data_IF_536842088797
#
_entry.id   IF_536842088797
#
_cell.length_a   1.000
_cell.length_b   1.000
_cell.length_c   1.000
_cell.angle_alpha   90.00
_cell.angle_beta   90.00
_cell.angle_gamma   90.00
#
_symmetry.space_group_name_H-M   'P 1'
#
loop_
_entity.id
_entity.type
_entity.pdbx_description
1 polymer ?
#
# COMPACT_ATOMS: atom_id res chain seq x y z
N UNK A 1 -53.11 29.16 25.70
CA UNK A 1 -52.54 28.70 24.98
C UNK A 1 -52.66 27.03 24.59
N UNK A 2 -53.13 26.42 23.20
CA UNK A 2 -53.21 25.09 22.70
C UNK A 2 -51.92 24.11 23.61
N UNK A 3 -52.20 22.91 24.21
CA UNK A 3 -50.44 22.09 24.08
C UNK A 3 -49.80 21.71 23.13
N UNK A 4 -50.75 22.10 21.83
CA UNK A 4 -49.71 21.97 20.54
C UNK A 4 -48.78 23.22 20.33
N UNK A 5 -49.28 24.26 20.85
CA UNK A 5 -48.43 25.77 20.20
C UNK A 5 -47.29 25.71 21.97
N UNK A 6 -47.90 25.21 22.77
CA UNK A 6 -46.96 25.04 24.12
C UNK A 6 -45.70 24.09 23.75
N UNK A 7 -45.84 22.78 23.10
CA UNK A 7 -45.17 22.02 22.70
C UNK A 7 -43.75 22.41 21.55
N UNK A 8 -44.33 23.16 20.49
CA UNK A 8 -43.48 24.38 19.36
C UNK A 8 -42.81 25.20 20.43
N UNK A 9 -43.24 25.91 21.17
CA UNK A 9 -42.43 26.95 22.22
C UNK A 9 -41.55 26.35 22.69
N UNK A 10 -41.55 25.01 23.22
CA UNK A 10 -40.52 24.79 23.82
C UNK A 10 -39.72 23.68 23.05
N UNK A 11 -40.03 23.47 21.83
CA UNK A 11 -39.20 22.61 21.27
C UNK A 11 -37.92 24.25 20.71
N UNK A 12 -38.53 24.90 20.27
CA UNK A 12 -37.89 26.14 19.60
C UNK A 12 -36.73 26.50 20.64
N UNK A 13 -37.48 26.67 22.17
CA UNK A 13 -36.30 26.62 23.30
C UNK A 13 -34.79 25.73 23.10
N UNK A 14 -35.59 24.90 23.47
CA UNK A 14 -34.15 23.67 23.75
C UNK A 14 -33.44 23.95 22.51
N UNK A 15 -33.91 24.14 21.40
CA UNK A 15 -33.15 24.00 20.32
C UNK A 15 -32.02 25.40 20.19
N UNK A 16 -32.97 25.94 20.86
CA UNK A 16 -31.82 27.76 20.76
C UNK A 16 -30.76 27.31 22.08
N UNK A 17 -31.13 26.90 23.06
CA UNK A 17 -29.98 26.70 23.82
C UNK A 17 -28.90 25.93 23.51
N UNK A 18 -29.25 25.17 22.90
CA UNK A 18 -28.56 23.72 22.08
C UNK A 18 -27.56 25.09 21.22
N UNK A 19 -28.11 25.58 20.27
CA UNK A 19 -27.36 26.58 19.17
C UNK A 19 -26.16 27.10 19.86
N UNK A 20 -27.06 27.92 21.33
CA UNK A 20 -26.00 29.40 21.61
C UNK A 20 -24.52 28.30 22.35
N UNK A 21 -24.70 27.42 22.87
CA UNK A 21 -23.77 26.16 23.37
C UNK A 21 -22.60 25.91 21.89
N UNK A 22 -23.57 25.57 20.77
CA UNK A 22 -22.73 25.10 19.62
C UNK A 22 -21.93 26.18 19.00
N UNK A 23 -22.27 27.15 18.83
CA UNK A 23 -21.84 28.77 18.12
C UNK A 23 -20.34 29.11 18.60
N UNK A 24 -20.28 28.60 19.87
CA UNK A 24 -19.13 28.84 20.61
C UNK A 24 -17.76 28.40 19.61
N UNK A 25 -18.09 27.52 19.18
CA UNK A 25 -17.07 25.99 18.49
C UNK A 25 -17.07 25.72 17.49
N UNK A 26 -18.60 25.56 16.96
CA UNK A 26 -18.81 24.72 15.35
C UNK A 26 -19.29 26.13 14.67
N UNK A 27 -18.63 25.78 13.11
CA UNK A 27 -19.52 26.25 12.31
C UNK A 27 -21.25 25.28 12.27
N UNK A 28 -22.51 25.96 12.71
CA UNK A 28 -23.71 25.47 12.94
C UNK A 28 -24.49 25.35 11.87
N UNK A 29 -24.63 23.85 10.94
CA UNK A 29 -25.82 23.71 10.00
C UNK A 29 -27.18 23.58 10.61
N UNK A 30 -28.44 24.85 10.53
CA UNK A 30 -29.30 24.75 10.68
C UNK A 30 -30.10 23.50 9.84
N UNK A 31 -31.38 22.70 10.24
CA UNK A 31 -32.30 21.79 8.96
C UNK A 31 -33.58 22.16 9.08
N UNK A 32 -34.09 22.92 7.76
CA UNK A 32 -35.13 23.56 8.05
C UNK A 32 -36.22 21.87 7.64
N UNK A 33 -36.15 20.79 7.30
CA UNK A 33 -36.80 19.50 7.00
C UNK A 33 -36.37 18.66 7.95
N UNK A 34 -37.49 17.83 8.43
CA UNK A 34 -37.31 16.76 9.26
C UNK A 34 -36.91 15.33 8.34
N UNK A 35 -35.87 15.60 7.78
CA UNK A 35 -35.57 14.51 7.33
C UNK A 35 -34.20 13.79 8.14
N UNK A 36 -34.19 12.69 8.82
CA UNK A 36 -33.25 12.31 9.62
C UNK A 36 -33.21 12.69 10.98
N UNK A 37 -34.02 13.45 11.86
CA UNK A 37 -34.30 13.27 12.77
C UNK A 37 -33.01 13.74 13.67
N UNK A 38 -32.42 14.79 13.08
CA UNK A 38 -31.33 15.55 13.43
C UNK A 38 -31.15 17.09 13.70
N UNK A 39 -31.57 17.85 14.88
CA UNK A 39 -31.90 19.27 14.38
C UNK A 39 -30.41 20.10 14.24
N UNK A 40 -29.55 19.95 14.24
CA UNK A 40 -28.40 20.57 13.75
C UNK A 40 -26.94 19.43 13.20
N UNK A 41 -26.46 20.17 12.18
CA UNK A 41 -25.50 19.55 11.53
C UNK A 41 -23.94 20.57 12.17
N UNK A 42 -23.09 20.24 13.01
CA UNK A 42 -21.75 20.66 13.31
C UNK A 42 -20.50 20.35 12.67
N UNK A 43 -20.29 21.54 11.97
CA UNK A 43 -18.47 21.36 11.61
C UNK A 43 -17.53 22.11 12.40
N UNK A 44 -16.18 21.83 12.81
CA UNK A 44 -15.08 22.47 13.34
C UNK A 44 -14.66 23.22 12.46
N UNK A 45 -14.52 24.82 13.04
CA UNK A 45 -14.01 26.09 12.70
C UNK A 45 -12.36 25.68 12.22
N UNK A 46 -11.83 26.41 11.51
CA UNK A 46 -10.91 26.22 10.82
C UNK A 46 -10.10 27.66 11.00
N UNK A 47 -9.43 27.96 11.67
CA UNK A 47 -8.41 28.14 12.46
C UNK A 47 -7.60 29.45 11.10
N UNK A 48 -7.68 29.15 10.15
CA UNK A 48 -6.55 29.50 8.90
C UNK A 48 -7.45 29.00 7.52
N UNK A 49 -6.97 29.75 6.81
CA UNK A 49 -7.63 28.96 5.25
C UNK A 49 -6.66 28.08 4.82
N UNK A 50 -5.49 28.08 5.06
CA UNK A 50 -4.74 26.73 4.92
C UNK A 50 -5.55 25.69 5.05
N UNK A 51 -5.67 25.38 6.50
CA UNK A 51 -6.23 24.20 7.34
C UNK A 51 -7.16 24.41 7.03
N UNK A 52 -8.41 25.34 6.31
CA UNK A 52 -9.45 24.93 5.46
C UNK A 52 -9.30 24.02 4.24
N UNK A 53 -8.44 24.15 3.52
CA UNK A 53 -7.93 23.65 1.97
C UNK A 53 -7.54 22.25 2.52
N UNK A 54 -6.53 22.22 3.35
CA UNK A 54 -6.02 21.06 4.05
C UNK A 54 -6.98 20.07 4.20
N UNK A 55 -7.91 20.19 4.62
CA UNK A 55 -9.43 19.71 4.86
C UNK A 55 -10.02 19.30 3.83
N UNK A 56 -10.10 19.94 2.85
CA UNK A 56 -10.93 20.04 1.60
C UNK A 56 -10.31 18.74 0.90
N UNK A 57 -9.38 18.24 1.20
CA UNK A 57 -8.96 17.07 -0.02
C UNK A 57 -8.88 15.95 1.16
N UNK A 58 -9.92 15.61 2.53
CA UNK A 58 -10.32 14.49 2.96
C UNK A 58 -11.65 14.06 3.27
N UNK A 59 -11.98 13.74 3.34
CA UNK A 59 -13.27 13.18 3.69
C UNK A 59 -13.65 13.96 5.18
N UNK A 60 -14.88 15.07 5.19
CA UNK A 60 -15.05 15.70 6.27
C UNK A 60 -16.16 14.97 6.80
N UNK A 61 -16.67 15.19 8.30
CA UNK A 61 -17.59 14.58 9.27
C UNK A 61 -18.27 16.02 9.70
N UNK A 62 -19.60 15.69 9.62
CA UNK A 62 -20.42 16.45 10.38
C UNK A 62 -20.99 16.14 11.96
N UNK A 63 -20.92 16.42 13.13
CA UNK A 63 -21.25 16.35 14.06
C UNK A 63 -23.07 16.54 13.63
N UNK A 64 -23.71 15.16 14.39
CA UNK A 64 -25.35 15.07 14.15
C UNK A 64 -25.57 15.70 15.78
N UNK A 65 -26.00 16.47 15.88
CA UNK A 65 -27.01 17.26 17.18
C UNK A 65 -28.15 16.51 17.17
N UNK A 66 -29.09 15.99 17.71
CA UNK A 66 -30.50 16.23 18.38
C UNK A 66 -30.50 16.74 19.93
N UNK A 67 -31.11 17.94 19.84
CA UNK A 67 -32.01 18.64 20.84
C UNK A 67 -33.49 18.16 21.30
N UNK A 68 -33.72 17.70 22.16
CA UNK A 68 -35.30 17.84 22.73
C UNK A 68 -35.40 18.15 23.69
N UNK A 69 -36.61 18.61 23.58
CA UNK A 69 -37.41 19.29 25.20
C UNK A 69 -38.47 18.22 25.82
N UNK A 70 -38.36 18.23 27.18
CA UNK A 70 -39.42 17.54 28.24
C UNK A 70 -39.77 18.32 29.15
N UNK A 71 -41.29 17.94 29.72
CA UNK A 71 -41.57 18.30 30.79
C UNK A 71 -42.37 17.16 31.36
N UNK A 72 -42.22 17.35 32.82
CA UNK A 72 -43.15 16.33 33.64
C UNK A 72 -42.78 14.97 33.57
N UNK A 73 -41.42 14.31 33.49
CA UNK A 73 -41.06 12.88 33.69
C UNK A 73 -41.32 12.79 32.01
N UNK A 74 -42.07 13.10 31.00
CA UNK A 74 -42.30 12.43 30.01
C UNK A 74 -41.17 11.67 28.83
N UNK A 75 -41.43 10.62 28.30
CA UNK A 75 -40.21 9.92 27.66
C UNK A 75 -40.08 10.42 26.09
N UNK A 76 -38.94 10.43 26.61
CA UNK A 76 -38.15 11.20 25.08
C UNK A 76 -37.74 10.21 24.28
N UNK A 77 -37.63 9.97 23.06
CA UNK A 77 -37.51 8.89 22.34
C UNK A 77 -36.53 9.63 21.44
N UNK A 78 -35.47 8.42 21.10
CA UNK A 78 -34.49 8.56 19.95
C UNK A 78 -34.19 7.31 19.31
N UNK A 79 -34.01 7.54 17.66
CA UNK A 79 -34.32 6.35 16.80
C UNK A 79 -33.11 5.77 16.95
N UNK A 80 -33.13 4.46 17.10
CA UNK A 80 -32.09 3.82 17.21
C UNK A 80 -31.16 3.94 15.61
N UNK A 81 -31.41 4.13 14.82
CA UNK A 81 -30.85 4.45 13.18
C UNK A 81 -29.67 5.61 13.50
N UNK A 82 -30.29 6.07 14.25
CA UNK A 82 -29.72 7.88 14.60
C UNK A 82 -28.46 7.24 15.29
N UNK A 83 -28.64 6.45 16.07
CA UNK A 83 -27.43 5.93 17.33
C UNK A 83 -26.28 4.94 16.96
N UNK A 84 -26.63 4.22 15.69
CA UNK A 84 -25.87 3.41 15.59
C UNK A 84 -25.34 3.45 14.02
N UNK A 85 -24.34 3.05 13.59
CA UNK A 85 -23.96 2.57 12.18
C UNK A 85 -23.72 1.27 12.23
N UNK A 86 -24.02 0.29 11.03
CA UNK A 86 -24.32 -1.31 10.90
C UNK A 86 -23.58 -1.65 12.16
N UNK A 87 -25.07 -1.18 13.78
CA UNK A 87 -24.89 -1.87 15.21
C UNK A 87 -23.57 -1.64 15.67
N UNK A 88 -22.81 -0.45 15.31
CA UNK A 88 -21.99 0.64 15.90
C UNK A 88 -21.93 1.28 16.59
N UNK A 89 -22.04 1.83 17.59
CA UNK A 89 -22.32 3.38 17.99
C UNK A 89 -21.93 4.27 17.26
N UNK A 90 -22.36 5.39 16.75
CA UNK A 90 -22.11 6.58 16.17
C UNK A 90 -21.39 7.28 16.75
N UNK A 91 -19.61 7.75 16.74
CA UNK A 91 -19.33 8.91 17.50
C UNK A 91 -19.42 10.22 16.78
N UNK A 92 -20.18 10.39 15.83
CA UNK A 92 -20.32 11.77 15.37
C UNK A 92 -21.85 12.26 15.59
N UNK A 93 -22.44 11.36 16.14
CA UNK A 93 -24.15 11.42 17.12
C UNK A 93 -24.04 11.79 18.19
N UNK A 94 -24.94 12.83 18.45
CA UNK A 94 -24.86 13.45 20.30
C UNK A 94 -26.66 13.66 20.68
N UNK A 95 -27.05 13.68 21.88
CA UNK A 95 -28.53 14.09 22.37
C UNK A 95 -27.95 15.19 22.87
N UNK A 96 -29.19 16.01 22.81
CA UNK A 96 -28.76 17.35 24.52
C UNK A 96 -30.38 17.50 24.67
N UNK A 97 -30.57 17.20 25.51
CA UNK A 97 -32.53 16.72 26.12
C UNK A 97 -32.29 18.47 27.21
N UNK A 98 -33.36 19.13 26.96
CA UNK A 98 -33.38 20.54 27.87
C UNK A 98 -35.04 20.52 28.87
N UNK A 99 -34.59 20.90 29.75
CA UNK A 99 -36.14 20.70 30.58
C UNK A 99 -35.67 21.81 31.60
N UNK A 100 -36.63 22.51 32.12
CA UNK A 100 -36.66 23.52 33.39
C UNK A 100 -37.19 22.19 34.72
N UNK A 101 -36.49 23.10 36.09
CA UNK A 101 -37.15 22.41 37.29
C UNK A 101 -38.14 23.35 37.85
N UNK A 102 -38.43 22.72 39.25
CA UNK A 102 -39.81 23.34 39.78
C UNK A 102 -39.64 24.94 40.07
N UNK A 103 -38.44 25.96 40.13
CA UNK A 103 -38.43 27.07 40.45
C UNK A 103 -38.22 27.55 38.30
N UNK A 104 -38.62 26.46 37.50
CA UNK A 104 -38.52 27.19 36.11
C UNK A 104 -36.96 27.75 35.77
N UNK A 105 -35.83 26.96 36.47
CA UNK A 105 -34.74 27.19 35.85
C UNK A 105 -33.92 26.10 34.91
N UNK A 106 -33.96 26.72 33.89
CA UNK A 106 -33.09 25.61 32.64
C UNK A 106 -32.48 24.93 33.34
N UNK A 107 -32.36 23.27 32.94
CA UNK A 107 -30.88 22.35 33.15
C UNK A 107 -31.40 21.26 31.68
N UNK A 108 -29.71 20.52 31.36
CA UNK A 108 -29.69 19.87 30.42
C UNK A 108 -29.18 18.85 30.73
N UNK A 109 -29.68 17.72 29.91
CA UNK A 109 -28.55 16.41 29.82
C UNK A 109 -27.67 16.62 28.66
N UNK A 110 -26.80 16.01 28.40
CA UNK A 110 -26.02 15.77 27.30
C UNK A 110 -25.50 14.19 27.31
N UNK A 111 -25.16 13.28 26.26
CA UNK A 111 -25.43 12.48 25.99
C UNK A 111 -24.76 11.88 24.40
N UNK A 112 -23.79 11.74 24.52
CA UNK A 112 -23.04 10.08 23.09
C UNK A 112 -24.22 9.25 22.77
N UNK A 113 -23.82 8.57 21.74
CA UNK A 113 -24.33 7.36 21.41
C UNK A 113 -24.25 5.93 22.46
N UNK A 114 -23.01 6.05 22.50
CA UNK A 114 -22.49 5.34 23.62
C UNK A 114 -23.43 5.60 24.79
N UNK A 115 -22.99 6.78 25.53
CA UNK A 115 -24.41 6.99 26.32
C UNK A 115 -25.56 6.45 26.40
N UNK A 116 -25.93 6.92 25.01
CA UNK A 116 -27.06 6.57 24.84
C UNK A 116 -27.73 4.56 25.41
N UNK A 117 -26.88 3.80 24.60
CA UNK A 117 -26.98 2.61 24.19
C UNK A 117 -26.57 2.30 25.78
N UNK A 118 -25.63 2.36 26.51
CA UNK A 118 -25.37 2.26 27.87
C UNK A 118 -26.73 2.53 29.03
N UNK A 119 -27.19 3.85 28.82
CA UNK A 119 -28.15 4.57 29.23
C UNK A 119 -29.63 4.20 29.60
N UNK A 120 -29.50 4.35 28.17
CA UNK A 120 -31.65 4.56 27.66
C UNK A 120 -31.57 2.82 27.50
N UNK A 121 -33.25 3.11 27.80
CA UNK A 121 -34.08 1.90 27.75
C UNK A 121 -34.14 1.37 25.85
N UNK A 122 -33.92 0.53 25.84
CA UNK A 122 -34.45 -0.25 24.52
C UNK A 122 -35.85 -0.28 24.75
N UNK A 123 -37.08 -0.01 23.31
CA UNK A 123 -38.20 -0.11 23.49
C UNK A 123 -38.25 -1.49 22.90
N UNK A 124 -39.91 -2.10 23.57
CA UNK A 124 -39.67 -3.49 22.76
C UNK A 124 -39.97 -3.86 21.28
N UNK A 125 -40.31 -2.50 20.21
CA UNK A 125 -40.17 -3.36 18.99
C UNK A 125 -38.67 -2.83 18.47
N UNK A 126 -37.55 -2.28 19.58
CA UNK A 126 -36.01 -2.30 18.87
C UNK A 126 -35.91 -1.27 18.17
N UNK A 127 -37.05 -0.47 17.73
CA UNK A 127 -36.25 0.88 16.95
C UNK A 127 -35.97 2.08 17.18
N UNK A 128 -36.37 2.02 18.60
CA UNK A 128 -35.57 3.66 19.43
C UNK A 128 -35.68 3.14 21.38
N UNK A 129 -34.21 3.80 21.15
CA UNK A 129 -34.15 4.32 22.44
C UNK A 129 -34.56 5.17 23.35
N UNK A 130 -35.22 4.96 24.75
CA UNK A 130 -36.18 6.29 25.62
C UNK A 130 -35.65 6.58 26.73
N UNK A 131 -35.61 7.47 26.82
CA UNK A 131 -35.10 8.41 28.97
C UNK A 131 -36.62 8.44 28.99
N UNK A 132 -36.42 8.47 30.16
CA UNK A 132 -37.27 8.99 31.25
C UNK A 132 -36.52 9.52 32.12
N UNK A 133 -36.96 10.23 33.47
CA UNK A 133 -36.68 10.25 34.97
C UNK A 133 -37.62 9.87 35.46
N UNK A 134 -36.96 9.03 36.29
CA UNK A 134 -37.65 8.51 37.83
C UNK A 134 -36.91 8.72 38.91
N UNK A 135 -38.12 8.24 40.41
CA UNK A 135 -37.27 8.66 41.54
C UNK A 135 -36.09 7.99 41.46
N UNK A 136 -35.83 7.06 41.09
CA UNK A 136 -34.62 6.33 41.18
C UNK A 136 -33.52 6.84 39.90
N UNK A 137 -33.77 7.45 38.96
CA UNK A 137 -32.72 7.72 37.71
C UNK A 137 -32.99 8.70 37.05
N UNK A 138 -32.23 9.41 37.38
CA UNK A 138 -31.94 11.06 37.32
C UNK A 138 -30.91 11.67 36.67
N UNK A 139 -29.82 10.20 36.43
CA UNK A 139 -28.78 10.67 35.23
C UNK A 139 -27.86 12.20 35.32
N UNK A 140 -27.73 12.07 37.02
CA UNK A 140 -26.71 13.43 37.42
C UNK A 140 -25.49 13.12 36.94
N UNK A 141 -24.91 12.01 36.55
CA UNK A 141 -23.54 12.16 35.54
C UNK A 141 -23.42 13.00 34.51
N UNK A 142 -25.31 12.96 33.71
CA UNK A 142 -25.22 13.73 32.63
C UNK A 142 -25.73 15.17 32.43
N UNK A 143 -26.13 15.26 33.88
CA UNK A 143 -26.84 16.39 33.94
C UNK A 143 -26.02 17.77 34.14
N UNK A 144 -26.41 19.21 33.31
CA UNK A 144 -25.45 20.26 33.47
C UNK A 144 -24.41 20.44 32.99
N UNK A 145 -23.58 19.77 32.26
CA UNK A 145 -22.82 19.21 31.94
C UNK A 145 -21.72 20.84 31.12
N UNK A 146 -20.40 21.15 31.89
CA UNK A 146 -20.09 22.16 31.67
C UNK A 146 -19.96 22.77 29.72
N UNK A 147 -20.16 23.73 29.40
CA UNK A 147 -20.19 23.71 28.12
C UNK A 147 -19.06 23.17 27.38
N UNK A 148 -17.43 23.92 28.17
CA UNK A 148 -16.36 23.00 27.38
C UNK A 148 -16.80 21.28 27.66
N UNK A 149 -17.00 20.57 28.50
CA UNK A 149 -17.13 19.62 28.48
C UNK A 149 -17.66 19.02 27.07
N UNK A 150 -19.08 19.66 26.81
CA UNK A 150 -19.61 18.92 25.75
C UNK A 150 -19.59 19.23 24.27
N UNK A 151 -18.43 20.56 24.53
CA UNK A 151 -17.48 20.53 23.29
C UNK A 151 -16.68 20.06 22.55
N UNK A 152 -15.84 19.83 23.50
CA UNK A 152 -14.78 18.78 23.70
C UNK A 152 -15.08 17.61 23.48
N UNK A 153 -15.99 17.08 23.68
CA UNK A 153 -16.60 16.02 23.19
C UNK A 153 -17.09 15.58 21.95
N UNK A 154 -18.31 16.64 21.36
CA UNK A 154 -18.19 16.33 20.41
C UNK A 154 -17.48 16.96 19.24
N UNK A 155 -16.50 17.66 19.59
CA UNK A 155 -14.73 18.19 18.46
C UNK A 155 -14.32 15.95 18.96
N UNK A 156 -14.24 15.73 19.83
CA UNK A 156 -13.47 14.46 19.75
C UNK A 156 -14.17 13.78 18.90
N UNK A 157 -15.18 12.85 18.83
CA UNK A 157 -15.96 12.21 18.23
C UNK A 157 -15.97 12.85 16.93
N UNK A 158 -16.04 13.92 16.45
CA UNK A 158 -16.27 14.14 14.79
C UNK A 158 -14.58 13.84 14.70
N UNK A 159 -13.65 14.20 15.23
CA UNK A 159 -12.18 13.98 14.90
C UNK A 159 -12.30 12.43 15.05
N UNK A 160 -12.33 11.65 15.95
CA UNK A 160 -12.03 10.53 15.34
C UNK A 160 -13.32 9.34 14.26
N UNK A 161 -14.40 10.00 14.07
CA UNK A 161 -14.67 9.26 13.36
C UNK A 161 -14.39 9.91 11.78
N UNK A 162 -13.69 11.22 11.71
CA UNK A 162 -13.19 11.57 10.48
C UNK A 162 -11.82 10.69 10.34
N UNK A 163 -11.23 10.66 11.34
CA UNK A 163 -9.74 9.49 11.03
C UNK A 163 -10.18 8.48 10.62
N UNK A 164 -10.96 7.57 11.61
CA UNK A 164 -11.61 6.17 10.57
C UNK A 164 -12.06 6.08 9.32
N UNK A 165 -13.02 7.16 8.85
CA UNK A 165 -13.10 7.55 6.96
C UNK A 165 -12.38 7.61 6.73
N UNK A 166 -10.90 8.85 6.55
CA UNK A 166 -10.35 8.50 6.35
C UNK A 166 -9.47 7.33 6.11
N UNK A 167 -9.16 6.71 7.07
CA UNK A 167 -8.21 5.41 6.74
C UNK A 167 -9.03 3.97 6.03
N UNK A 168 -10.13 4.42 6.17
CA UNK A 168 -11.15 3.22 5.60
C UNK A 168 -10.97 3.66 4.30
N UNK A 169 -11.02 4.77 3.65
CA UNK A 169 -10.86 5.13 1.95
C UNK A 169 -9.70 5.22 1.68
N UNK A 170 -8.43 5.40 2.56
CA UNK A 170 -6.77 5.32 2.03
C UNK A 170 -7.17 3.26 1.60
N UNK A 171 -7.33 3.27 2.95
CA UNK A 171 -7.54 1.35 2.54
C UNK A 171 -8.13 0.63 1.51
N UNK A 172 -8.94 1.43 1.18
CA UNK A 172 -10.09 0.79 -0.02
C UNK A 172 -9.08 0.78 -1.14
N UNK A 173 -9.06 2.43 -1.12
CA UNK A 173 -7.72 2.69 -2.62
C UNK A 173 -6.58 1.96 -2.28
N UNK A 174 -6.06 1.81 -1.82
CA UNK A 174 -4.65 1.05 -1.15
C UNK A 174 -4.95 -0.20 -2.03
N UNK A 175 -6.25 -1.00 -1.34
CA UNK A 175 -6.43 -2.42 -1.70
C UNK A 175 -6.81 -2.50 -3.27
N UNK A 176 -7.97 -1.41 -4.01
CA UNK A 176 -8.33 -1.53 -5.46
C UNK A 176 -6.59 -1.43 -6.30
N UNK A 177 -5.75 -0.20 -5.49
CA UNK A 177 -4.42 -0.63 -6.37
C UNK A 177 -3.40 -1.63 -6.27
N UNK A 178 -3.29 -2.40 -4.98
CA UNK A 178 -2.62 -3.53 -4.65
C UNK A 178 -3.01 -4.79 -4.51
N UNK A 179 -4.09 -4.88 -4.77
CA UNK A 179 -5.03 -6.21 -5.26
C UNK A 179 -4.53 -6.74 -6.49
N UNK A 180 -3.83 -6.04 -7.79
CA UNK A 180 -3.64 -6.63 -9.16
C UNK A 180 -2.56 -7.16 -8.81
N UNK A 181 -1.40 -6.98 -8.28
CA UNK A 181 -0.42 -7.37 -7.81
C UNK A 181 -0.13 -8.32 -6.49
N UNK A 182 -0.74 -8.20 -5.49
CA UNK A 182 -0.99 -8.93 -4.54
C UNK A 182 -2.30 -9.99 -4.19
N UNK A 183 -1.85 -11.65 -3.74
CA UNK A 183 -3.03 -12.37 -3.93
C UNK A 183 -2.92 -12.47 -2.30
N UNK A 184 -2.31 -12.12 -1.77
CA UNK A 184 -2.48 -12.74 0.41
C UNK A 184 -2.64 -14.07 0.50
N UNK A 185 -2.22 -14.68 -0.26
CA UNK A 185 -1.99 -16.43 -0.22
C UNK A 185 -0.73 -16.86 0.66
N UNK A 186 -0.64 -17.77 1.81
CA UNK A 186 0.42 -18.68 2.29
C UNK A 186 1.11 -19.41 1.74
N UNK A 187 0.58 -20.14 1.07
CA UNK A 187 1.00 -20.95 0.11
C UNK A 187 0.04 -20.84 -1.54
N UNK A 188 0.92 -20.03 -2.66
CA UNK A 188 0.45 -19.88 -3.98
C UNK A 188 -0.22 -20.77 -4.62
N UNK A 189 -1.52 -20.86 -5.21
CA UNK A 189 -1.87 -22.07 -6.11
C UNK A 189 -2.72 -21.50 -7.21
N UNK A 190 -2.13 -21.40 -8.49
CA UNK A 190 -2.54 -20.29 -9.09
C UNK A 190 -2.47 -21.14 -11.15
N UNK A 191 -3.48 -20.42 -11.78
CA UNK A 191 -2.88 -21.05 -13.14
C UNK A 191 -2.34 -19.80 -14.00
N UNK A 192 -1.73 -19.56 -14.88
CA UNK A 192 -1.37 -18.20 -15.57
C UNK A 192 -1.36 -18.88 -17.28
N UNK A 193 -2.76 -18.75 -17.86
CA UNK A 193 -2.87 -18.84 -18.97
C UNK A 193 -2.85 -17.81 -19.74
N UNK A 194 -1.15 -17.96 -20.92
CA UNK A 194 -1.00 -17.31 -21.69
C UNK A 194 -1.28 -17.28 -23.12
N UNK A 195 -2.04 -16.15 -23.43
CA UNK A 195 -2.84 -15.99 -24.78
C UNK A 195 -2.33 -15.11 -25.72
N UNK A 196 -2.65 -15.50 -26.92
CA UNK A 196 -3.11 -14.31 -27.42
C UNK A 196 -4.54 -13.74 -28.16
N UNK A 197 -5.06 -12.04 -27.69
CA UNK A 197 -6.40 -11.90 -28.07
C UNK A 197 -5.95 -10.87 -29.21
N UNK A 198 -6.83 -10.52 -30.21
CA UNK A 198 -6.63 -9.66 -31.64
C UNK A 198 -4.93 -9.30 -31.40
N UNK A 199 -3.80 -10.16 -31.52
CA UNK A 199 -2.29 -9.91 -31.69
C UNK A 199 -2.01 -9.37 -30.60
N UNK A 200 -2.30 -9.51 -29.64
CA UNK A 200 -1.89 -8.67 -28.04
C UNK A 200 -1.73 -9.96 -27.06
N UNK A 201 -0.51 -10.20 -26.24
CA UNK A 201 0.05 -11.16 -25.86
C UNK A 201 -0.38 -10.57 -24.43
N UNK A 202 -1.36 -11.60 -23.69
CA UNK A 202 -1.83 -11.12 -22.49
C UNK A 202 -1.92 -12.68 -21.62
N UNK A 203 -1.73 -12.11 -20.51
CA UNK A 203 -1.99 -13.31 -19.12
C UNK A 203 -2.93 -13.29 -18.31
N UNK A 204 -3.81 -14.10 -17.93
CA UNK A 204 -4.61 -14.48 -17.29
C UNK A 204 -4.60 -15.30 -16.05
N UNK A 205 -4.38 -14.36 -14.95
CA UNK A 205 -4.22 -15.41 -13.56
C UNK A 205 -5.12 -16.32 -13.42
N UNK A 206 -5.40 -17.24 -12.89
CA UNK A 206 -6.64 -18.09 -12.60
C UNK A 206 -6.10 -18.55 -10.45
N UNK A 207 -6.94 -18.18 -9.82
CA UNK A 207 -6.71 -18.82 -8.63
C UNK A 207 -7.55 -20.18 -8.49
N UNK A 208 -7.11 -21.04 -7.89
CA UNK A 208 -7.36 -22.17 -8.10
C UNK A 208 -7.51 -22.46 -6.40
N UNK A 209 -7.66 -21.53 -5.21
CA UNK A 209 -7.69 -21.77 -4.14
C UNK A 209 -9.43 -21.32 -3.85
N UNK A 210 -9.61 -19.81 -4.49
CA UNK A 210 -10.48 -19.14 -4.34
C UNK A 210 -11.88 -18.88 -5.73
N UNK A 211 -11.20 -19.41 -6.75
CA UNK A 211 -11.64 -19.46 -8.19
C UNK A 211 -11.45 -18.32 -9.17
N UNK A 212 -11.38 -16.75 -8.02
CA UNK A 212 -10.96 -15.71 -9.12
C UNK A 212 -10.31 -15.70 -10.44
N UNK A 213 -10.68 -15.28 -11.84
CA UNK A 213 -9.96 -14.91 -12.75
C UNK A 213 -9.90 -13.39 -12.69
N UNK A 214 -8.65 -13.24 -13.39
CA UNK A 214 -8.26 -11.68 -13.83
C UNK A 214 -6.62 -12.03 -14.81
N UNK A 215 -6.86 -10.32 -14.83
CA UNK A 215 -5.52 -10.10 -15.98
C UNK A 215 -4.13 -10.04 -15.04
N UNK A 216 -2.85 -10.73 -15.43
CA UNK A 216 -1.72 -9.82 -14.47
C UNK A 216 -1.28 -8.96 -14.99
N UNK A 217 -0.68 -7.98 -13.81
CA UNK A 217 -0.88 -6.69 -13.93
C UNK A 217 0.66 -6.70 -13.90
N UNK A 218 1.12 -6.30 -15.48
CA UNK A 218 2.42 -5.32 -15.64
C UNK A 218 3.30 -5.05 -14.48
N UNK A 219 4.62 -5.79 -13.98
CA UNK A 219 5.45 -4.77 -13.04
C UNK A 219 6.47 -3.70 -13.60
N UNK A 220 5.96 -3.00 -13.92
CA UNK A 220 6.81 -1.97 -14.87
C UNK A 220 7.29 -1.11 -13.26
N UNK A 221 7.24 -1.22 -12.55
CA UNK A 221 7.98 -0.79 -11.30
C UNK A 221 9.00 -1.49 -10.91
N UNK A 222 9.35 -2.97 -11.32
CA UNK A 222 10.29 -3.85 -10.82
C UNK A 222 10.91 -4.27 -12.33
N UNK A 223 10.44 -3.52 -13.69
CA UNK A 223 11.51 -3.62 -15.01
C UNK A 223 10.71 -2.44 -15.75
N UNK A 224 11.50 -1.63 -15.96
CA UNK A 224 11.40 -0.38 -16.76
C UNK A 224 11.40 -1.06 -18.48
N UNK A 225 9.81 -1.61 -18.65
CA UNK A 225 10.33 -1.73 -20.20
C UNK A 225 9.01 -1.14 -20.75
N UNK A 226 9.73 -0.87 -22.15
CA UNK A 226 8.37 -0.19 -23.11
C UNK A 226 7.21 -0.67 -23.75
N UNK A 227 7.85 -2.30 -23.94
CA UNK A 227 7.03 -3.07 -24.30
C UNK A 227 5.86 -4.10 -23.64
N UNK A 228 5.14 -4.54 -24.37
CA UNK A 228 4.23 -5.10 -23.90
C UNK A 228 4.85 -6.95 -23.25
N UNK A 229 4.10 -8.18 -22.66
CA UNK A 229 4.48 -9.56 -22.25
C UNK A 229 4.57 -9.66 -23.79
N UNK A 230 5.37 -10.87 -23.92
CA UNK A 230 5.74 -11.81 -25.08
C UNK A 230 6.37 -13.02 -24.25
N UNK A 231 6.31 -14.02 -25.42
CA UNK A 231 7.19 -14.94 -25.15
C UNK A 231 7.78 -15.70 -26.42
N UNK A 232 8.79 -16.27 -26.98
CA UNK A 232 9.58 -16.82 -28.01
C UNK A 232 10.30 -15.74 -28.22
N UNK A 233 10.97 -15.57 -29.13
CA UNK A 233 12.32 -14.50 -29.60
C UNK A 233 12.73 -13.20 -29.39
N UNK A 234 11.78 -12.48 -28.82
CA UNK A 234 11.69 -11.34 -27.51
C UNK A 234 12.43 -11.72 -26.42
N UNK A 235 13.56 -11.57 -26.07
CA UNK A 235 13.93 -10.97 -25.38
C UNK A 235 13.89 -10.21 -24.01
N UNK A 236 13.12 -9.34 -24.50
CA UNK A 236 13.07 -7.94 -23.60
C UNK A 236 10.95 -8.34 -22.84
N UNK A 237 10.49 -8.84 -23.62
CA UNK A 237 9.04 -9.05 -23.65
C UNK A 237 8.84 -10.12 -22.50
N UNK A 238 9.89 -11.65 -22.84
CA UNK A 238 10.02 -12.53 -22.11
C UNK A 238 10.27 -12.33 -20.52
N UNK A 239 11.44 -11.44 -20.75
CA UNK A 239 11.90 -10.88 -19.31
C UNK A 239 11.31 -10.52 -18.09
N UNK A 240 10.59 -9.39 -19.29
CA UNK A 240 9.25 -8.20 -18.61
C UNK A 240 7.88 -9.24 -17.97
N UNK A 241 7.83 -10.41 -18.67
CA UNK A 241 6.80 -11.47 -18.43
C UNK A 241 7.38 -12.20 -17.19
N UNK A 242 8.43 -13.04 -17.34
CA UNK A 242 8.76 -13.57 -16.29
C UNK A 242 8.87 -12.82 -14.77
N UNK A 243 9.33 -11.48 -15.06
CA UNK A 243 9.48 -10.59 -13.88
C UNK A 243 7.99 -10.55 -13.46
N UNK A 244 6.89 -10.30 -14.17
CA UNK A 244 5.52 -10.26 -13.37
C UNK A 244 5.04 -11.07 -12.79
N UNK A 245 4.92 -12.61 -13.42
CA UNK A 245 4.64 -13.65 -12.75
C UNK A 245 5.14 -14.10 -11.58
N UNK A 246 6.52 -14.29 -11.45
CA UNK A 246 6.85 -14.49 -10.74
C UNK A 246 6.94 -13.56 -9.57
N UNK A 247 6.70 -12.04 -9.50
CA UNK A 247 6.09 -11.14 -8.34
C UNK A 247 5.11 -11.51 -7.75
N UNK A 248 4.09 -11.49 -9.17
CA UNK A 248 2.24 -12.13 -8.60
C UNK A 248 2.90 -13.26 -7.50
N UNK A 249 3.41 -13.99 -8.00
CA UNK A 249 3.69 -15.75 -7.14
C UNK A 249 4.14 -15.14 -5.98
N UNK A 250 4.87 -14.29 -6.24
CA UNK A 250 5.70 -13.97 -4.55
C UNK A 250 5.00 -12.90 -3.78
N UNK A 251 3.90 -12.88 -3.49
CA UNK A 251 2.84 -12.01 -3.33
C UNK A 251 3.21 -10.68 -3.19
N UNK A 252 3.78 -10.30 -4.53
CA UNK A 252 4.06 -8.84 -4.59
C UNK A 252 5.78 -8.33 -4.54
N UNK A 253 6.23 -9.59 -4.03
CA UNK A 253 7.69 -9.16 -3.60
C UNK A 253 8.85 -9.30 -4.55
N UNK A 254 9.64 -8.61 -5.00
CA UNK A 254 10.97 -8.74 -5.91
C UNK A 254 11.37 -10.20 -6.38
N UNK A 255 11.10 -10.49 -7.40
CA UNK A 255 11.80 -12.54 -7.72
C UNK A 255 13.23 -12.15 -7.20
N UNK A 256 13.98 -13.41 -7.38
CA UNK A 256 15.24 -12.96 -7.71
C UNK A 256 16.04 -13.48 -9.28
N UNK A 257 17.10 -13.23 -9.27
CA UNK A 257 17.63 -13.49 -10.70
C UNK A 257 17.67 -14.41 -11.46
N UNK A 258 18.16 -15.56 -10.96
CA UNK A 258 18.10 -16.66 -10.98
C UNK A 258 17.02 -17.32 -11.37
N UNK A 259 15.44 -17.02 -10.59
CA UNK A 259 14.08 -17.39 -10.63
C UNK A 259 14.14 -17.07 -12.43
N UNK A 260 14.22 -15.46 -12.21
CA UNK A 260 13.66 -14.89 -13.57
C UNK A 260 14.71 -15.33 -14.47
N UNK A 261 15.66 -15.39 -14.78
CA UNK A 261 16.66 -15.75 -15.77
C UNK A 261 16.21 -17.54 -16.66
N UNK A 262 15.54 -18.02 -15.30
CA UNK A 262 15.22 -19.34 -15.35
C UNK A 262 13.95 -19.38 -16.80
N UNK A 263 12.65 -19.17 -15.89
CA UNK A 263 11.56 -18.41 -16.27
C UNK A 263 11.34 -18.03 -17.21
N UNK A 264 12.13 -16.65 -17.87
CA UNK A 264 12.73 -16.34 -19.26
C UNK A 264 13.14 -17.27 -20.21
N UNK A 265 14.62 -18.16 -19.49
CA UNK A 265 15.31 -18.98 -20.86
C UNK A 265 13.51 -20.26 -21.47
N UNK A 266 13.03 -20.68 -20.36
CA UNK A 266 11.95 -21.34 -20.30
C UNK A 266 10.41 -20.66 -21.71
N UNK A 267 10.21 -19.41 -21.34
CA UNK A 267 9.55 -18.53 -22.07
C UNK A 267 9.97 -18.26 -23.47
N UNK A 268 11.39 -18.04 -23.48
CA UNK A 268 12.01 -18.10 -24.54
C UNK A 268 11.95 -19.21 -25.66
N UNK A 269 11.85 -20.53 -24.72
CA UNK A 269 11.94 -21.62 -25.79
C UNK A 269 10.05 -21.76 -26.25
N UNK A 270 9.11 -21.04 -26.12
CA UNK A 270 8.00 -20.93 -26.49
C UNK A 270 7.89 -20.55 -27.74
N UNK A 271 6.90 -21.38 -28.84
CA UNK A 271 6.15 -20.83 -29.82
C UNK A 271 5.76 -19.59 -30.29
N UNK A 272 6.05 -18.40 -30.33
CA UNK A 272 5.63 -16.85 -30.36
C UNK A 272 3.83 -16.94 -30.46
N UNK A 273 3.43 -18.00 -31.34
CA UNK A 273 2.26 -18.06 -31.84
C UNK A 273 1.27 -19.21 -31.11
N UNK A 274 1.26 -19.57 -30.19
CA UNK A 274 1.18 -20.50 -29.55
C UNK A 274 0.48 -19.92 -27.93
N UNK A 275 -0.60 -20.69 -27.54
CA UNK A 275 -1.38 -20.31 -26.33
C UNK A 275 -0.80 -21.49 -25.44
N UNK A 276 -0.52 -21.14 -23.92
CA UNK A 276 0.06 -21.64 -23.27
C UNK A 276 -0.40 -21.36 -21.51
N UNK A 277 -0.01 -22.63 -20.93
CA UNK A 277 -0.40 -22.68 -19.68
C UNK A 277 0.54 -23.07 -18.21
N UNK A 278 0.97 -22.21 -17.28
CA UNK A 278 1.87 -22.36 -16.48
C UNK A 278 1.84 -22.42 -14.76
N UNK A 279 1.48 -23.10 -14.28
CA UNK A 279 1.25 -23.44 -12.95
C UNK A 279 2.02 -22.79 -11.98
N UNK A 280 1.27 -22.76 -10.50
CA UNK A 280 2.13 -22.46 -9.47
C UNK A 280 3.30 -23.69 -9.28
N UNK A 281 2.61 -24.69 -9.58
CA UNK A 281 3.87 -26.23 -9.51
C UNK A 281 5.25 -25.45 -10.17
N UNK A 282 5.26 -25.43 -11.22
CA UNK A 282 6.14 -24.67 -12.21
C UNK A 282 6.96 -23.92 -12.02
N UNK A 283 6.27 -22.85 -11.33
CA UNK A 283 7.10 -21.34 -10.98
C UNK A 283 7.79 -21.93 -9.94
N UNK A 284 7.24 -22.18 -8.74
CA UNK A 284 7.82 -22.81 -7.32
C UNK A 284 9.29 -23.69 -8.02
N UNK A 285 9.17 -24.56 -9.29
CA UNK A 285 10.51 -25.65 -9.65
C UNK A 285 12.02 -24.13 -9.84
N UNK A 286 10.77 -23.40 -10.47
CA UNK A 286 12.41 -22.15 -11.05
C UNK A 286 12.36 -21.18 -9.64
N UNK A 287 11.79 -20.68 -8.99
CA UNK A 287 11.68 -20.40 -7.37
C UNK A 287 13.20 -21.28 -6.36
N UNK A 288 12.87 -22.60 -6.46
CA UNK A 288 13.18 -23.07 -5.25
C UNK A 288 15.08 -24.00 -5.78
N UNK A 289 14.90 -24.10 -6.77
CA UNK A 289 15.56 -24.65 -7.69
C UNK A 289 16.56 -23.58 -8.31
N UNK A 290 17.45 -22.52 -7.13
CA UNK A 290 18.43 -21.80 -8.00
C UNK A 290 19.83 -22.56 -8.74
N UNK A 291 19.82 -21.81 -10.10
CA UNK A 291 21.26 -22.43 -10.92
C UNK A 291 21.99 -22.37 -9.61
N UNK A 292 22.57 -23.11 -9.42
CA UNK A 292 23.87 -23.33 -8.42
C UNK A 292 24.64 -21.65 -9.77
N UNK A 293 24.94 -20.79 -8.97
CA UNK A 293 24.89 -19.28 -10.05
C UNK A 293 25.90 -19.96 -10.99
N UNK A 294 25.43 -19.56 -12.05
CA UNK A 294 26.27 -20.76 -13.12
C UNK A 294 27.61 -19.87 -13.34
N UNK A 295 28.52 -20.13 -13.24
CA UNK A 295 29.44 -19.16 -13.25
C UNK A 295 29.63 -18.20 -14.54
N UNK A 296 29.10 -17.09 -14.69
CA UNK A 296 28.84 -16.57 -15.89
C UNK A 296 30.81 -16.27 -17.28
N UNK A 297 31.13 -16.18 -16.03
CA UNK A 297 32.80 -16.56 -16.66
C UNK A 297 32.96 -18.62 -17.08
N UNK A 298 32.57 -19.28 -16.45
CA UNK A 298 32.48 -20.57 -16.62
C UNK A 298 31.85 -20.94 -18.46
N UNK A 299 30.50 -20.11 -18.49
CA UNK A 299 30.10 -20.11 -19.40
C UNK A 299 30.59 -19.46 -20.81
N UNK A 300 31.63 -17.99 -20.31
CA UNK A 300 32.11 -17.83 -21.51
C UNK A 300 33.51 -18.51 -21.63
N UNK A 301 33.87 -19.54 -20.92
CA UNK A 301 35.19 -20.30 -21.13
C UNK A 301 34.69 -21.57 -21.73
N UNK A 302 33.43 -21.72 -21.58
CA UNK A 302 32.89 -23.44 -22.34
C UNK A 302 32.41 -22.51 -23.89
N UNK A 303 31.63 -21.33 -24.17
CA UNK A 303 31.97 -20.80 -25.55
C UNK A 303 33.16 -20.12 -26.60
N UNK A 304 34.36 -19.85 -25.64
CA UNK A 304 35.41 -19.48 -26.03
C UNK A 304 36.29 -20.37 -25.74
N UNK A 305 36.91 -21.60 -25.73
CA UNK A 305 37.64 -22.49 -25.69
C UNK A 305 38.98 -22.15 -25.49
N UNK A 306 39.98 -21.70 -24.21
CA UNK A 306 40.85 -21.06 -24.50
C UNK A 306 42.13 -22.29 -24.44
N UNK A 307 42.57 -21.87 -25.22
CA UNK A 307 43.68 -23.22 -25.33
C UNK A 307 45.12 -22.62 -26.14
N UNK A 308 46.37 -22.12 -25.28
CA UNK A 308 47.60 -21.81 -25.32
C UNK A 308 48.32 -22.30 -24.58
N UNK A 309 49.07 -23.54 -24.80
CA UNK A 309 50.37 -23.77 -23.72
C UNK A 309 51.30 -23.04 -23.50
N UNK A 310 51.70 -23.11 -21.82
CA UNK A 310 52.37 -22.47 -21.14
C UNK A 310 51.66 -20.93 -21.01
N UNK A 311 51.18 -20.30 -20.79
CA UNK A 311 50.00 -19.37 -20.74
C UNK A 311 48.47 -19.46 -19.63
N UNK A 312 48.29 -18.94 -18.69
CA UNK A 312 47.45 -18.76 -17.72
C UNK A 312 46.48 -17.91 -18.30
N UNK A 313 45.68 -18.19 -19.27
CA UNK A 313 44.42 -17.66 -19.44
C UNK A 313 43.07 -17.81 -19.11
N UNK A 314 42.21 -16.90 -18.28
CA UNK A 314 41.46 -16.69 -18.06
C UNK A 314 40.10 -15.45 -18.16
N UNK A 315 38.66 -15.84 -17.85
CA UNK A 315 38.16 -14.55 -17.63
C UNK A 315 38.16 -14.40 -16.64
N UNK A 316 37.55 -13.00 -16.28
CA UNK A 316 37.95 -12.31 -15.14
C UNK A 316 36.56 -11.32 -14.81
N UNK A 317 35.67 -11.27 -13.99
CA UNK A 317 34.93 -10.05 -13.45
C UNK A 317 35.51 -8.83 -13.36
N UNK A 318 34.93 -7.78 -13.74
CA UNK A 318 35.47 -6.39 -13.29
C UNK A 318 34.33 -6.31 -11.82
N UNK A 319 35.12 -6.11 -10.78
CA UNK A 319 34.08 -5.67 -9.37
C UNK A 319 34.46 -3.65 -9.75
N UNK A 320 35.24 -3.29 -9.50
CA UNK A 320 35.27 -2.04 -9.84
C UNK A 320 36.65 -1.92 -9.91
N UNK A 321 37.04 -0.12 -10.81
CA UNK A 321 38.14 0.54 -10.79
C UNK A 321 37.83 1.40 -10.51
N UNK A 322 39.18 1.88 -9.44
CA UNK A 322 39.05 3.25 -8.81
C UNK A 322 40.26 3.91 -9.25
N UNK A 323 40.66 5.01 -9.91
CA UNK A 323 41.75 5.56 -10.05
C UNK A 323 42.37 4.70 -11.18
N UNK A 324 43.54 3.92 -10.48
CA UNK A 324 44.64 3.16 -10.92
C UNK A 324 44.59 1.66 -10.84
N UNK A 325 43.52 1.40 -9.64
CA UNK A 325 43.25 0.17 -8.95
C UNK A 325 42.17 -0.86 -9.66
N UNK A 326 42.33 -1.81 -9.95
CA UNK A 326 41.27 -2.55 -10.94
C UNK A 326 41.65 -3.57 -9.90
N UNK A 327 39.95 -4.18 -9.43
CA UNK A 327 39.49 -5.43 -8.60
C UNK A 327 38.88 -6.25 -9.46
N UNK A 328 39.49 -6.94 -9.74
CA UNK A 328 38.95 -8.39 -10.58
C UNK A 328 38.66 -9.77 -9.47
N UNK A 329 37.64 -10.70 -10.44
CA UNK A 329 37.53 -11.50 -9.57
C UNK A 329 37.26 -12.92 -10.85
N UNK A 330 38.16 -13.89 -10.30
CA UNK A 330 38.16 -15.32 -11.23
C UNK A 330 36.75 -16.25 -11.31
N UNK A 331 36.93 -17.36 -11.93
CA UNK A 331 36.10 -18.03 -11.62
C UNK A 331 35.29 -18.58 -10.33
N UNK A 332 36.70 -19.18 -9.76
CA UNK A 332 36.92 -19.56 -8.37
C UNK A 332 36.40 -18.40 -7.15
N UNK A 333 36.20 -17.51 -7.61
CA UNK A 333 35.59 -16.39 -6.42
C UNK A 333 36.53 -15.66 -5.88
N UNK A 334 37.76 -16.30 -6.38
CA UNK A 334 39.23 -15.40 -6.01
C UNK A 334 39.37 -13.83 -6.39
N UNK A 335 39.47 -13.15 -5.44
CA UNK A 335 39.50 -11.64 -6.15
C UNK A 335 40.66 -11.13 -5.37
N UNK A 336 41.02 -10.41 -6.85
CA UNK A 336 42.95 -9.67 -7.09
C UNK A 336 42.61 -8.55 -7.25
N UNK A 337 43.33 -7.70 -6.48
CA UNK A 337 43.57 -6.26 -6.63
C UNK A 337 44.50 -5.75 -7.39
N UNK A 338 44.86 -4.65 -8.17
CA UNK A 338 46.16 -4.72 -9.25
C UNK A 338 46.13 -3.13 -9.57
N UNK A 339 47.68 -2.64 -9.39
CA UNK A 339 47.58 -1.35 -10.13
C UNK A 339 48.07 -1.47 -11.33
N UNK A 340 46.79 -0.78 -12.59
CA UNK A 340 47.35 -0.84 -13.65
C UNK A 340 48.04 0.63 -14.31
N UNK A 341 48.87 1.34 -13.30
CA UNK A 341 49.21 2.54 -13.57
C UNK A 341 50.51 2.40 -14.25
N UNK A 342 50.28 3.03 -15.68
CA UNK A 342 51.75 2.55 -16.61
C UNK A 342 51.79 1.26 -17.43
N UNK A 343 50.59 1.16 -17.26
CA UNK A 343 50.15 -0.48 -17.68
C UNK A 343 49.52 0.16 -18.98
N UNK A 344 50.23 0.72 -20.53
CA UNK A 344 49.97 1.18 -22.11
C UNK A 344 49.11 -0.01 -22.56
N UNK A 345 49.13 -0.96 -22.14
CA UNK A 345 48.34 -1.91 -22.72
C UNK A 345 46.86 -2.46 -22.24
N UNK A 346 46.93 -2.03 -21.04
CA UNK A 346 45.34 -1.89 -20.48
C UNK A 346 44.47 -0.71 -20.53
N UNK A 347 45.15 0.06 -21.37
CA UNK A 347 44.31 1.62 -21.31
C UNK A 347 42.94 1.52 -21.84
N UNK A 348 42.81 0.70 -23.49
CA UNK A 348 41.84 0.88 -23.78
C UNK A 348 40.70 0.26 -23.19
N UNK A 349 40.91 -1.25 -22.20
CA UNK A 349 40.55 -1.68 -22.00
C UNK A 349 39.64 -1.11 -20.18
N UNK A 350 40.97 -0.43 -19.70
CA UNK A 350 39.77 0.83 -18.41
C UNK A 350 39.20 1.50 -19.19
N UNK A 351 39.50 2.12 -20.45
CA UNK A 351 38.39 3.15 -20.83
C UNK A 351 37.13 2.72 -21.16
N UNK A 352 36.57 1.42 -21.93
CA UNK A 352 36.05 0.72 -22.45
C UNK A 352 35.04 0.37 -20.37
N UNK A 353 35.92 -0.41 -19.87
CA UNK A 353 35.48 -0.40 -18.06
C UNK A 353 34.31 0.48 -18.01
N UNK A 354 35.50 1.79 -17.83
CA UNK A 354 34.89 2.93 -16.81
C UNK A 354 33.80 3.53 -18.10
N UNK A 355 33.32 3.57 -19.35
CA UNK A 355 31.79 3.89 -20.00
C UNK A 355 31.39 2.89 -19.56
N UNK A 356 31.14 1.57 -19.60
CA UNK A 356 30.58 0.99 -19.34
C UNK A 356 29.78 0.67 -17.90
N UNK A 357 30.82 1.10 -17.07
CA UNK A 357 30.15 0.88 -15.76
C UNK A 357 29.31 2.04 -15.32
N UNK A 358 29.83 2.75 -15.88
CA UNK A 358 28.33 4.21 -15.81
C UNK A 358 27.39 4.01 -16.28
N UNK A 359 27.57 3.57 -17.43
CA UNK A 359 25.94 3.15 -18.07
C UNK A 359 25.36 2.03 -17.07
N UNK A 360 25.86 0.87 -16.81
CA UNK A 360 25.51 0.02 -15.93
C UNK A 360 24.87 0.23 -14.54
N UNK A 361 25.78 1.16 -13.95
CA UNK A 361 25.37 1.70 -12.39
C UNK A 361 24.18 2.88 -12.99
N UNK A 362 23.88 3.60 -13.94
CA UNK A 362 22.79 4.41 -14.25
C UNK A 362 21.46 4.39 -14.57
N UNK A 363 21.36 2.77 -14.86
CA UNK A 363 20.72 2.17 -15.48
C UNK A 363 19.36 1.50 -14.43
N UNK A 364 19.22 1.54 -13.53
CA UNK A 364 18.40 1.35 -12.45
C UNK A 364 17.72 -0.51 -12.65
N UNK A 365 18.15 -0.68 -13.33
CA UNK A 365 17.82 -2.43 -13.99
C UNK A 365 18.80 -2.98 -12.68
N UNK A 366 17.76 -4.14 -11.87
CA UNK A 366 17.75 -4.70 -10.75
C UNK A 366 18.58 -5.59 -11.23
N UNK A 367 19.59 -5.95 -12.34
CA UNK A 367 20.15 -7.56 -12.96
C UNK A 367 21.14 -7.06 -13.48
N UNK A 368 22.28 -6.38 -12.71
CA UNK A 368 23.59 -7.33 -13.01
C UNK A 368 24.44 -7.85 -14.40
N UNK A 369 24.57 -6.30 -14.80
CA UNK A 369 25.58 -6.52 -15.91
C UNK A 369 27.04 -6.57 -15.53
N UNK A 370 27.90 -7.74 -15.84
CA UNK A 370 28.84 -7.95 -15.69
C UNK A 370 29.72 -7.98 -17.05
N UNK A 371 31.10 -6.69 -16.57
CA UNK A 371 31.83 -6.52 -17.51
C UNK A 371 32.92 -8.13 -16.95
N UNK A 372 33.20 -8.49 -18.31
CA UNK A 372 34.23 -9.73 -18.54
C UNK A 372 35.38 -9.57 -19.15
N UNK A 373 36.44 -9.36 -18.36
CA UNK A 373 37.83 -9.72 -19.46
C UNK A 373 38.72 -11.08 -19.47
N UNK A 374 38.95 -10.67 -21.03
CA UNK A 374 39.81 -12.65 -20.71
C UNK A 374 41.10 -11.84 -20.68
N UNK A 375 41.95 -12.31 -19.80
CA UNK A 375 43.28 -11.83 -19.49
C UNK A 375 44.53 -12.94 -19.18
N UNK A 376 45.59 -13.04 -20.36
CA UNK A 376 47.04 -14.02 -19.52
C UNK A 376 47.28 -13.08 -18.58
N UNK A 377 47.70 -13.69 -17.18
CA UNK A 377 47.65 -13.47 -15.96
C UNK A 377 48.96 -14.46 -15.52
N UNK A 378 49.83 -14.05 -14.61
CA UNK A 378 50.72 -14.01 -13.15
C UNK A 378 50.02 -14.79 -11.67
N UNK A 379 50.09 -15.81 -11.71
CA UNK A 379 48.84 -15.87 -10.15
C UNK A 379 50.34 -16.48 -9.48
N UNK A 380 49.94 -16.20 -7.77
CA UNK A 380 50.96 -16.48 -6.46
C UNK A 380 50.52 -18.06 -6.85
N UNK A 381 51.36 -18.53 -6.46
CA UNK A 381 51.18 -20.56 -6.38
C UNK A 381 50.63 -20.87 -5.08
N UNK A 382 50.33 -19.78 -3.99
CA UNK A 382 49.74 -20.40 -2.74
C UNK A 382 48.47 -19.91 -2.31
N UNK A 383 48.13 -18.59 -3.55
CA UNK A 383 46.60 -17.89 -2.97
C UNK A 383 46.16 -18.01 -3.74
N UNK A 384 46.90 -18.36 -5.31
CA UNK A 384 46.21 -18.14 -7.00
C UNK A 384 45.64 -17.14 -7.05
N UNK A 385 45.95 -15.59 -5.97
CA UNK A 385 45.70 -14.08 -6.93
C UNK A 385 46.42 -13.61 -7.69
N UNK A 386 45.89 -12.98 -8.61
CA UNK A 386 46.15 -12.19 -9.75
C UNK A 386 47.54 -11.01 -9.03
N UNK A 387 48.92 -11.80 -9.51
CA UNK A 387 49.74 -11.01 -9.45
C UNK A 387 50.37 -9.65 -10.32
N UNK A 388 49.74 -10.04 -11.32
CA UNK A 388 50.56 -9.65 -12.87
C UNK A 388 49.74 -9.78 -14.16
N UNK A 389 49.42 -8.95 -14.91
CA UNK A 389 48.42 -8.83 -16.45
C UNK A 389 49.92 -8.84 -16.90
N UNK A 390 49.78 -9.97 -18.36
CA UNK A 390 50.70 -10.06 -18.88
C UNK A 390 49.67 -9.32 -20.47
N UNK A 391 48.38 -9.73 -20.53
CA UNK A 391 47.97 -9.11 -21.77
C UNK A 391 45.94 -9.58 -21.51
N UNK A 392 45.64 -8.35 -22.08
CA UNK A 392 44.35 -8.60 -22.81
C UNK A 392 43.56 -8.99 -24.03
N UNK A 393 43.03 -9.71 -24.06
CA UNK A 393 42.33 -10.48 -24.99
C UNK A 393 41.16 -9.65 -25.85
N UNK A 394 40.61 -9.74 -24.84
CA UNK A 394 38.90 -9.05 -24.99
C UNK A 394 38.12 -8.84 -24.38
N UNK A 395 37.04 -7.39 -23.92
CA UNK A 395 36.21 -7.69 -22.94
C UNK A 395 34.40 -8.13 -23.40
N UNK A 396 34.04 -8.71 -22.70
CA UNK A 396 32.53 -9.06 -22.91
C UNK A 396 31.68 -8.41 -22.00
N UNK A 397 30.47 -7.66 -22.20
CA UNK A 397 29.16 -6.86 -21.29
C UNK A 397 28.80 -8.78 -21.07
N UNK A 398 28.24 -9.19 -20.02
CA UNK A 398 27.18 -10.10 -19.81
C UNK A 398 26.30 -10.27 -19.20
N UNK A 399 24.92 -10.51 -19.60
CA UNK A 399 23.87 -10.04 -18.91
C UNK A 399 24.03 -10.74 -17.66
#
# INVERSE_FOLDING_TARGET
>A
MSDLAKREENGKKGESLTQSILLSRFWVLLRSTDVDGADFLVQRRSNSLEALRQRAHGIDIFGIIQSKYFENSNRVKVQKAYVLDDGIPRKDFFCMLHSHDEEEEPFHYFFSADDIIKEFNLSACKEFYWFALTPYRQYENYKNKKQKFILDKIELGIFQTERDANKKFIKNKLTAYARPTMHFQDKPDFEYSLQIFDGVHIVITQDMTGGSRRLLEPRRDLFENQDDYYWGDDDTGCHFLAVSMLAHHLDGASPSDSAVRKLREHLQSLDAECSYVINSETLQEFINNPLSASNRLLALEDELPINREGQDIAFFEVVHVLGTELKIKCCDGIESVLDVKGCDYMKDAIDAVNIFMRDIESSGESTKRMIAIMQDVERDSRTKKVLKIHYVYMIRIVD
#
